data_IF_473650755892
#
_entry.id   IF_473650755892
#
_cell.length_a   1.000
_cell.length_b   1.000
_cell.length_c   1.000
_cell.angle_alpha   90.00
_cell.angle_beta   90.00
_cell.angle_gamma   90.00
#
_symmetry.space_group_name_H-M   'P 1'
#
loop_
_entity.id
_entity.type
_entity.pdbx_description
1 polymer ?
#
# COMPACT_ATOMS: atom_id res chain seq x y z
N UNK A 1 12.25 35.99 -67.48
CA UNK A 1 13.00 34.97 -66.19
C UNK A 1 13.67 35.96 -65.48
N UNK A 2 13.74 36.69 -64.34
CA UNK A 2 14.83 37.59 -63.73
C UNK A 2 15.59 36.74 -63.31
N UNK A 3 17.10 37.10 -62.94
CA UNK A 3 17.94 36.82 -62.07
C UNK A 3 17.35 36.81 -60.41
N UNK A 4 16.52 37.44 -59.94
CA UNK A 4 15.25 37.29 -58.78
C UNK A 4 14.87 35.73 -58.11
N UNK A 5 14.27 35.41 -59.36
CA UNK A 5 13.73 34.07 -59.59
C UNK A 5 14.66 32.57 -59.56
N UNK A 6 15.72 32.78 -59.79
CA UNK A 6 17.24 32.11 -59.49
C UNK A 6 17.51 31.81 -57.99
N UNK A 7 17.80 33.22 -57.48
CA UNK A 7 18.03 33.13 -55.79
C UNK A 7 16.70 32.71 -55.16
N UNK A 8 16.14 33.19 -55.12
CA UNK A 8 14.64 32.01 -54.55
C UNK A 8 15.07 30.73 -54.21
N UNK A 9 14.86 30.01 -55.65
CA UNK A 9 14.70 28.60 -55.83
C UNK A 9 16.28 28.25 -54.92
N UNK A 10 17.04 28.42 -55.10
CA UNK A 10 18.66 28.24 -54.21
C UNK A 10 18.57 28.04 -52.63
N UNK A 11 17.41 29.31 -52.12
CA UNK A 11 17.28 29.24 -50.65
C UNK A 11 16.49 28.20 -50.06
N UNK A 12 15.29 28.00 -50.84
CA UNK A 12 14.53 26.98 -50.43
C UNK A 12 14.95 25.76 -50.52
N UNK A 13 15.46 25.02 -51.37
CA UNK A 13 16.58 23.79 -51.40
C UNK A 13 17.55 23.60 -49.86
N UNK A 14 17.73 24.87 -49.34
CA UNK A 14 18.89 24.69 -48.37
C UNK A 14 17.72 24.94 -47.33
N UNK A 15 17.10 25.23 -46.73
CA UNK A 15 15.99 24.91 -46.00
C UNK A 15 15.68 23.98 -45.72
N UNK A 16 15.49 23.27 -46.98
CA UNK A 16 14.45 21.99 -47.29
C UNK A 16 15.95 20.82 -46.51
N UNK A 17 16.86 20.98 -47.04
CA UNK A 17 18.40 20.17 -46.75
C UNK A 17 18.24 19.98 -45.00
N UNK A 18 18.26 21.15 -44.53
CA UNK A 18 18.27 21.42 -43.17
C UNK A 18 17.42 20.98 -42.36
N UNK A 19 16.09 21.27 -42.84
CA UNK A 19 14.99 20.63 -42.33
C UNK A 19 14.94 18.85 -42.55
N UNK A 20 15.34 18.40 -43.52
CA UNK A 20 15.71 16.92 -43.51
C UNK A 20 16.30 16.62 -42.66
N UNK A 21 18.01 17.05 -42.52
CA UNK A 21 18.79 16.88 -41.30
C UNK A 21 18.18 16.89 -39.97
N UNK A 22 17.79 17.91 -39.30
CA UNK A 22 16.64 17.80 -38.38
C UNK A 22 16.40 16.60 -37.97
N UNK A 23 15.12 15.90 -38.83
CA UNK A 23 14.14 14.99 -39.12
C UNK A 23 15.11 13.95 -38.84
N UNK A 24 16.26 13.69 -39.77
CA UNK A 24 17.19 12.46 -39.49
C UNK A 24 17.85 12.36 -37.99
N UNK A 25 18.26 13.64 -37.52
CA UNK A 25 19.01 13.66 -36.04
C UNK A 25 17.88 13.30 -35.16
N UNK A 26 16.49 13.37 -35.26
CA UNK A 26 15.74 13.62 -34.65
C UNK A 26 15.13 11.71 -34.13
N UNK A 27 15.67 11.28 -35.67
CA UNK A 27 14.87 9.96 -35.83
C UNK A 27 15.97 9.27 -35.10
N UNK A 28 17.08 9.40 -35.35
CA UNK A 28 18.46 8.86 -35.06
C UNK A 28 18.46 8.94 -32.93
N UNK A 29 18.27 10.22 -33.02
CA UNK A 29 18.28 10.31 -31.46
C UNK A 29 17.06 9.15 -31.05
N UNK A 30 16.09 9.65 -31.12
CA UNK A 30 14.79 8.86 -30.90
C UNK A 30 14.82 7.30 -30.83
N UNK A 31 15.73 6.66 -31.81
CA UNK A 31 16.05 5.57 -32.11
C UNK A 31 16.75 4.78 -31.07
N UNK A 32 17.86 5.90 -30.67
CA UNK A 32 18.85 5.38 -29.61
C UNK A 32 18.25 5.55 -28.19
N UNK A 33 17.71 6.31 -27.99
CA UNK A 33 16.57 6.61 -26.28
C UNK A 33 15.98 5.26 -26.46
N UNK A 34 15.12 4.79 -27.21
CA UNK A 34 14.03 3.47 -27.02
C UNK A 34 14.78 2.24 -27.40
N UNK A 35 16.11 1.88 -27.68
CA UNK A 35 17.07 0.87 -27.84
C UNK A 35 17.81 1.01 -26.70
N UNK A 36 18.03 2.53 -25.75
CA UNK A 36 18.89 2.37 -24.15
C UNK A 36 18.01 2.11 -23.35
N UNK A 37 16.95 2.05 -23.17
CA UNK A 37 15.73 2.11 -22.65
C UNK A 37 14.76 0.98 -22.35
N UNK A 38 15.57 0.46 -24.15
CA UNK A 38 15.07 -1.58 -23.80
C UNK A 38 15.85 -2.26 -23.68
N UNK A 39 17.42 -1.73 -23.58
CA UNK A 39 18.31 -2.12 -22.75
C UNK A 39 18.47 -2.26 -21.47
N UNK A 40 18.80 -0.96 -21.04
CA UNK A 40 17.99 -0.97 -19.13
C UNK A 40 17.00 -2.18 -18.63
N UNK A 41 15.89 -1.98 -19.36
CA UNK A 41 15.07 -2.91 -18.91
C UNK A 41 15.24 -4.71 -19.49
N UNK A 42 15.92 -4.62 -20.45
CA UNK A 42 16.65 -6.28 -20.60
C UNK A 42 17.78 -6.47 -19.65
N UNK A 43 18.28 -5.38 -19.12
CA UNK A 43 19.49 -5.49 -17.81
C UNK A 43 18.83 -5.68 -16.38
N UNK A 44 17.52 -4.93 -16.45
CA UNK A 44 17.02 -5.42 -15.26
C UNK A 44 16.71 -6.45 -15.08
N UNK A 45 15.47 -7.31 -15.74
CA UNK A 45 15.22 -8.34 -15.76
C UNK A 45 16.44 -9.90 -15.95
N UNK A 46 17.12 -9.32 -16.29
CA UNK A 46 18.21 -10.25 -16.60
C UNK A 46 19.31 -10.26 -15.14
N UNK A 47 19.38 -9.04 -14.77
CA UNK A 47 19.66 -9.34 -12.88
C UNK A 47 18.27 -9.85 -12.27
N UNK A 48 17.43 -9.78 -12.09
CA UNK A 48 16.46 -10.77 -11.73
C UNK A 48 16.51 -11.76 -11.67
N UNK A 49 16.48 -12.47 -13.12
CA UNK A 49 16.88 -14.05 -13.33
C UNK A 49 17.87 -14.29 -13.27
N UNK A 50 18.93 -13.72 -12.68
CA UNK A 50 20.53 -14.15 -12.28
C UNK A 50 19.95 -14.65 -10.28
N UNK A 51 19.58 -13.07 -10.11
CA UNK A 51 19.04 -13.15 -8.14
C UNK A 51 18.40 -14.57 -7.96
N UNK A 52 16.95 -14.70 -9.14
CA UNK A 52 16.18 -15.88 -8.80
C UNK A 52 17.59 -17.15 -9.14
N UNK A 53 17.95 -17.64 -10.02
CA UNK A 53 18.79 -18.51 -9.98
C UNK A 53 20.24 -18.78 -9.01
N UNK A 54 20.78 -17.52 -8.77
CA UNK A 54 21.57 -18.30 -7.71
C UNK A 54 21.02 -18.06 -6.38
N UNK A 55 19.50 -17.92 -6.16
CA UNK A 55 18.84 -17.92 -4.87
C UNK A 55 18.15 -19.22 -4.54
N UNK A 56 17.91 -20.30 -6.23
CA UNK A 56 18.19 -21.63 -6.22
C UNK A 56 18.77 -22.78 -6.14
N UNK A 57 20.02 -22.36 -6.57
CA UNK A 57 21.39 -23.29 -6.60
C UNK A 57 22.00 -22.93 -5.30
N UNK A 58 21.62 -22.33 -4.36
CA UNK A 58 22.25 -22.13 -2.55
C UNK A 58 21.57 -23.07 -2.02
N UNK A 59 20.46 -23.84 -2.32
CA UNK A 59 19.82 -24.02 -1.60
C UNK A 59 19.28 -25.82 -0.86
N UNK A 60 20.59 -27.11 -0.84
CA UNK A 60 20.58 -27.76 -1.13
C UNK A 60 19.98 -28.56 0.95
N UNK A 61 19.87 -28.07 1.72
CA UNK A 61 19.76 -27.65 3.17
C UNK A 61 18.14 -27.71 3.12
N UNK A 62 17.73 -28.76 3.84
CA UNK A 62 15.91 -28.46 4.53
C UNK A 62 15.42 -27.23 5.38
N UNK A 63 15.91 -26.25 4.92
CA UNK A 63 15.21 -24.93 5.80
C UNK A 63 14.13 -24.73 5.01
N UNK A 64 13.40 -24.40 6.10
CA UNK A 64 12.29 -23.54 5.85
C UNK A 64 12.23 -22.34 5.28
N UNK A 65 11.01 -22.20 4.38
CA UNK A 65 11.40 -21.04 3.46
C UNK A 65 10.09 -20.26 3.42
N UNK A 66 10.58 -19.13 3.30
CA UNK A 66 9.49 -17.65 3.29
C UNK A 66 9.47 -17.32 1.83
N UNK A 67 8.59 -17.31 0.81
CA UNK A 67 8.74 -17.20 -0.44
C UNK A 67 9.87 -17.71 -1.31
N UNK A 68 10.37 -18.86 -0.87
CA UNK A 68 11.39 -19.51 -1.83
C UNK A 68 13.10 -19.33 -0.86
N UNK A 69 12.90 -18.37 -0.06
CA UNK A 69 14.11 -17.59 0.51
C UNK A 69 14.28 -18.34 1.87
N UNK A 70 15.71 -18.84 2.43
CA UNK A 70 15.72 -18.73 4.12
C UNK A 70 15.02 -18.07 4.29
N UNK A 71 14.16 -18.56 5.94
CA UNK A 71 14.22 -17.86 7.09
C UNK A 71 15.08 -16.94 8.18
N UNK A 72 15.25 -15.84 8.06
CA UNK A 72 15.95 -14.98 8.55
C UNK A 72 15.76 -15.30 9.99
N UNK A 73 17.50 -15.21 10.57
CA UNK A 73 17.90 -15.33 11.99
C UNK A 73 16.51 -14.79 12.83
N UNK A 74 16.09 -13.12 12.33
CA UNK A 74 15.15 -12.52 13.18
C UNK A 74 13.75 -13.50 13.24
N UNK A 75 13.57 -14.01 12.26
CA UNK A 75 12.32 -14.40 12.54
C UNK A 75 12.80 -16.06 12.19
N UNK A 76 13.60 -17.00 12.72
CA UNK A 76 13.69 -18.37 13.17
C UNK A 76 12.87 -18.75 14.60
N UNK A 77 12.23 -19.77 15.39
CA UNK A 77 11.31 -20.25 16.08
C UNK A 77 10.30 -18.88 16.44
N UNK A 78 9.41 -18.21 15.10
CA UNK A 78 8.32 -17.42 15.14
C UNK A 78 7.69 -18.58 14.91
N UNK A 79 6.42 -19.05 15.39
CA UNK A 79 5.41 -20.03 14.80
C UNK A 79 4.30 -19.25 13.80
N UNK A 80 3.99 -20.38 12.85
CA UNK A 80 3.34 -19.49 11.73
C UNK A 80 1.76 -19.88 12.18
N UNK A 81 1.06 -18.70 11.56
CA UNK A 81 -0.36 -18.46 12.30
C UNK A 81 -1.13 -19.73 12.03
N UNK A 82 -1.16 -20.37 10.90
CA UNK A 82 -1.42 -21.47 10.66
C UNK A 82 -1.66 -22.90 11.59
N UNK A 83 -0.05 -22.99 12.59
CA UNK A 83 0.58 -23.85 13.66
C UNK A 83 -0.86 -23.28 14.54
N UNK A 84 -0.87 -22.16 14.89
CA UNK A 84 -1.63 -21.31 16.16
C UNK A 84 -3.06 -21.66 15.82
N UNK A 85 -3.62 -21.83 15.09
CA UNK A 85 -4.74 -21.98 14.50
C UNK A 85 -5.63 -20.23 14.03
N UNK A 86 -4.67 -19.63 13.88
CA UNK A 86 -4.95 -17.40 13.63
C UNK A 86 -4.97 -17.65 12.14
N UNK A 87 -4.48 -18.43 11.08
CA UNK A 87 -4.28 -18.07 9.97
C UNK A 87 -4.98 -19.43 9.12
N UNK A 88 -6.70 -19.20 9.06
CA UNK A 88 -7.22 -20.79 8.03
C UNK A 88 -6.51 -20.76 6.64
N UNK A 89 -6.91 -19.30 6.17
CA UNK A 89 -6.55 -19.64 4.51
C UNK A 89 -5.66 -18.33 4.16
N UNK A 90 -4.95 -18.48 3.16
CA UNK A 90 -4.42 -17.43 2.44
C UNK A 90 -4.62 -17.25 0.89
N UNK A 91 -5.59 -16.32 0.23
CA UNK A 91 -5.64 -16.43 -0.94
C UNK A 91 -5.41 -15.40 -1.75
N UNK A 92 -4.42 -15.72 -2.82
CA UNK A 92 -3.96 -14.62 -4.40
C UNK A 92 -5.06 -14.12 -5.06
N UNK A 93 -5.42 -12.74 -4.56
CA UNK A 93 -6.13 -12.01 -5.77
C UNK A 93 -5.56 -11.69 -7.57
N UNK A 94 -5.84 -12.67 -7.85
CA UNK A 94 -5.46 -11.70 -9.32
C UNK A 94 -6.33 -10.39 -9.94
N UNK A 95 -6.30 -10.00 -9.77
CA UNK A 95 -6.82 -8.92 -11.01
C UNK A 95 -6.62 -8.62 -12.37
N UNK A 96 -7.85 -9.07 -13.39
CA UNK A 96 -7.86 -8.93 -14.87
C UNK A 96 -6.98 -7.52 -15.07
N UNK A 97 -6.55 -7.56 -16.25
CA UNK A 97 -6.53 -6.17 -16.79
C UNK A 97 -5.39 -5.04 -16.36
N UNK A 98 -4.58 -5.80 -15.61
CA UNK A 98 -3.54 -4.65 -14.68
C UNK A 98 -2.26 -5.87 -14.14
N UNK A 99 -1.34 -4.87 -14.43
CA UNK A 99 -0.20 -5.32 -14.18
C UNK A 99 0.38 -5.27 -12.96
N UNK A 100 0.89 -6.07 -11.99
CA UNK A 100 1.38 -5.87 -10.69
C UNK A 100 0.37 -4.83 -10.13
N UNK A 101 -0.97 -5.09 -9.29
CA UNK A 101 -1.59 -4.85 -8.62
C UNK A 101 -1.16 -4.99 -6.86
N UNK A 102 -1.62 -3.64 -6.39
CA UNK A 102 -0.80 -3.82 -4.74
C UNK A 102 -1.37 -3.03 -3.84
N UNK A 103 -0.78 -3.38 -2.40
CA UNK A 103 -1.27 -2.35 -1.03
C UNK A 103 -3.00 -1.84 -0.92
N UNK A 104 -3.70 -3.14 -1.30
CA UNK A 104 -5.22 -3.01 -1.03
C UNK A 104 -5.80 -2.38 -0.18
N UNK A 105 -7.11 -2.19 -0.58
CA UNK A 105 -7.83 -1.91 0.94
C UNK A 105 -9.65 -2.54 0.16
N UNK A 106 -10.11 -2.89 1.36
CA UNK A 106 -11.70 -3.12 0.97
C UNK A 106 -12.31 -3.46 1.76
N UNK A 107 -13.30 -2.90 1.35
CA UNK A 107 -14.58 -3.12 2.03
C UNK A 107 -15.97 -3.88 1.62
N UNK A 108 -16.74 -3.83 2.64
CA UNK A 108 -17.73 -4.91 2.21
C UNK A 108 -19.18 -4.34 1.78
N UNK A 109 -19.71 -4.97 0.83
CA UNK A 109 -20.89 -4.28 -0.16
C UNK A 109 -22.16 -5.13 0.21
N UNK A 110 -23.24 -5.49 0.08
CA UNK A 110 -24.43 -6.19 -0.30
C UNK A 110 -23.86 -7.89 -1.07
N UNK A 111 -23.28 -7.31 -1.73
CA UNK A 111 -22.83 -8.41 -2.92
C UNK A 111 -21.42 -8.63 -3.19
N UNK A 112 -20.61 -8.57 -2.15
CA UNK A 112 -19.48 -9.08 -1.64
C UNK A 112 -18.64 -8.14 -0.93
N UNK A 113 -17.45 -7.39 -2.06
CA UNK A 113 -16.79 -7.12 -1.19
C UNK A 113 -16.56 -5.79 -3.10
N UNK A 114 -15.94 -4.55 -2.31
CA UNK A 114 -14.73 -3.42 -3.25
C UNK A 114 -13.43 -3.79 -2.57
N UNK A 115 -12.73 -3.71 -3.76
CA UNK A 115 -10.96 -4.03 -3.45
C UNK A 115 -10.73 -3.00 -4.55
N UNK A 116 -10.24 -1.82 -3.64
CA UNK A 116 -9.12 -0.79 -3.57
C UNK A 116 -7.80 -0.95 -3.83
N UNK A 117 -7.00 -0.83 -5.12
CA UNK A 117 -5.55 -1.49 -4.85
C UNK A 117 -5.10 -0.09 -5.93
N UNK A 118 -3.64 -0.09 -5.40
CA UNK A 118 -2.83 0.29 -6.19
C UNK A 118 -1.76 -0.15 -7.19
N UNK A 119 -1.62 0.39 -8.51
CA UNK A 119 -0.92 -0.04 -9.78
C UNK A 119 -0.43 1.19 -10.07
N UNK A 120 0.65 0.96 -10.79
CA UNK A 120 1.64 1.87 -11.54
C UNK A 120 1.74 1.38 -13.43
N UNK A 121 1.40 3.14 -13.72
CA UNK A 121 1.41 3.10 -15.11
C UNK A 121 3.00 3.64 -15.41
N UNK A 122 3.59 2.86 -16.44
CA UNK A 122 4.88 3.31 -16.91
C UNK A 122 4.71 3.96 -17.82
N UNK A 123 5.57 5.55 -17.47
CA UNK A 123 5.47 6.88 -18.12
C UNK A 123 7.13 7.52 -18.40
N UNK A 124 7.98 7.50 -19.69
CA UNK A 124 9.15 7.65 -20.11
C UNK A 124 9.21 8.68 -19.77
N UNK A 125 8.71 9.74 -19.92
CA UNK A 125 8.95 11.39 -19.69
C UNK A 125 9.29 11.94 -18.09
N UNK A 126 9.09 11.06 -17.15
CA UNK A 126 9.10 11.47 -15.90
C UNK A 126 10.94 11.03 -15.57
N UNK A 127 11.32 12.39 -15.17
CA UNK A 127 12.60 12.18 -14.92
C UNK A 127 13.09 11.68 -13.57
N UNK A 128 12.29 11.57 -12.73
CA UNK A 128 12.69 11.36 -11.23
C UNK A 128 11.79 9.67 -11.10
N UNK A 129 10.28 9.64 -11.16
CA UNK A 129 10.03 7.84 -10.98
C UNK A 129 9.52 7.73 -12.78
N UNK A 130 10.27 6.25 -13.25
CA UNK A 130 9.58 6.07 -14.46
C UNK A 130 7.85 5.31 -14.04
N UNK A 131 7.21 5.81 -13.25
CA UNK A 131 5.61 4.97 -12.80
C UNK A 131 4.94 6.39 -12.08
N UNK A 132 3.79 6.94 -12.88
CA UNK A 132 2.81 6.97 -12.05
C UNK A 132 2.11 5.75 -11.34
N UNK A 133 1.39 6.50 -10.07
CA UNK A 133 0.90 5.71 -9.18
C UNK A 133 -0.65 6.17 -9.06
N UNK A 134 -1.46 5.21 -9.00
CA UNK A 134 -2.80 5.25 -9.19
C UNK A 134 -3.91 4.77 -8.13
N UNK A 135 -5.14 4.83 -8.43
CA UNK A 135 -6.16 3.70 -7.74
C UNK A 135 -7.17 3.38 -8.32
N UNK A 136 -6.96 1.98 -8.48
CA UNK A 136 -8.16 1.24 -9.65
C UNK A 136 -9.08 0.96 -8.00
N UNK A 137 -10.18 0.35 -8.65
CA UNK A 137 -11.50 -0.58 -8.20
C UNK A 137 -11.74 -1.43 -9.06
N UNK A 138 -11.94 -2.51 -7.81
CA UNK A 138 -12.79 -4.08 -8.26
C UNK A 138 -13.84 -4.40 -7.13
N UNK A 139 -15.04 -4.47 -8.15
CA UNK A 139 -16.04 -5.40 -7.22
C UNK A 139 -15.57 -6.72 -7.21
N UNK A 140 -15.13 -7.74 -6.23
CA UNK A 140 -15.50 -9.02 -5.69
C UNK A 140 -16.82 -9.83 -5.22
N UNK A 141 -16.61 -11.04 -5.63
CA UNK A 141 -17.75 -11.95 -5.04
C UNK A 141 -17.27 -12.57 -3.79
N UNK A 142 -18.13 -13.37 -2.77
CA UNK A 142 -18.01 -13.65 -1.58
C UNK A 142 -17.16 -14.73 -1.36
N UNK A 143 -16.58 -15.17 -2.39
CA UNK A 143 -15.01 -16.05 -2.41
C UNK A 143 -14.15 -15.05 -3.16
N UNK A 144 -14.18 -13.81 -3.51
CA UNK A 144 -12.84 -13.03 -3.43
C UNK A 144 -12.59 -12.85 -4.67
N UNK A 145 -13.11 -13.76 -5.62
CA UNK A 145 -13.22 -13.46 -6.92
C UNK A 145 -13.62 -12.35 -7.71
N UNK A 146 -13.29 -11.70 -8.81
CA UNK A 146 -13.36 -10.55 -9.37
C UNK A 146 -14.60 -10.76 -10.34
N UNK A 147 -15.73 -9.71 -10.39
CA UNK A 147 -16.96 -10.36 -10.92
C UNK A 147 -17.25 -9.27 -12.49
N UNK A 148 -16.45 -8.11 -12.41
CA UNK A 148 -16.54 -7.62 -13.76
C UNK A 148 -15.55 -7.56 -14.35
N UNK A 149 -15.03 -7.78 -16.08
CA UNK A 149 -13.83 -8.09 -16.52
C UNK A 149 -13.22 -6.78 -16.09
N UNK A 150 -13.22 -5.35 -16.26
CA UNK A 150 -12.69 -4.25 -16.06
C UNK A 150 -12.02 -4.02 -15.06
N UNK A 151 -11.47 -3.22 -14.06
CA UNK A 151 -11.53 -2.24 -13.32
C UNK A 151 -11.82 -0.85 -13.45
N UNK A 152 -11.99 -0.27 -12.45
CA UNK A 152 -12.54 1.49 -12.53
C UNK A 152 -11.20 1.76 -11.86
N UNK A 153 -10.23 3.03 -12.90
CA UNK A 153 -9.83 3.72 -12.35
C UNK A 153 -10.28 4.88 -11.11
N UNK A 154 -9.86 5.65 -10.09
CA UNK A 154 -10.65 6.40 -9.41
C UNK A 154 -9.66 7.74 -9.64
N UNK A 155 -10.27 8.97 -10.55
CA UNK A 155 -9.55 9.87 -11.16
C UNK A 155 -9.30 10.74 -10.20
N UNK A 156 -8.53 11.10 -9.35
CA UNK A 156 -8.11 11.67 -8.16
C UNK A 156 -7.30 13.08 -8.45
N UNK A 157 -7.51 13.33 -9.90
CA UNK A 157 -6.65 14.14 -10.14
C UNK A 157 -5.44 14.65 -9.84
N UNK A 158 -4.51 13.83 -9.80
CA UNK A 158 -2.96 13.40 -9.36
C UNK A 158 -2.39 11.93 -10.33
N UNK A 159 -1.02 12.51 -10.25
CA UNK A 159 -0.08 11.49 -11.23
C UNK A 159 0.23 10.55 -10.42
N UNK A 160 0.16 10.70 -9.02
CA UNK A 160 0.75 9.81 -7.60
C UNK A 160 -0.18 9.61 -6.47
N UNK A 161 -1.06 8.43 -6.71
CA UNK A 161 -2.08 7.81 -5.40
C UNK A 161 -1.60 6.77 -5.20
N UNK A 162 -1.45 6.44 -3.83
CA UNK A 162 -0.95 5.51 -3.23
C UNK A 162 -1.29 5.40 -1.86
N UNK A 163 -1.27 3.55 -1.87
CA UNK A 163 -1.47 2.83 -0.42
C UNK A 163 -2.92 3.22 -0.36
N UNK A 164 -3.94 2.88 -0.47
CA UNK A 164 -5.37 3.21 -0.41
C UNK A 164 -5.64 2.70 0.88
N UNK A 165 -6.73 3.47 1.54
CA UNK A 165 -7.28 3.03 3.07
C UNK A 165 -9.00 3.55 2.59
N UNK A 166 -9.85 2.33 2.51
CA UNK A 166 -10.78 2.75 2.69
C UNK A 166 -11.70 2.51 4.03
N UNK A 167 -12.83 3.60 4.07
CA UNK A 167 -13.87 3.61 5.60
C UNK A 167 -15.33 4.13 5.00
N UNK A 168 -16.15 2.83 5.93
CA UNK A 168 -17.54 3.77 5.69
C UNK A 168 -17.88 4.59 7.13
N UNK A 169 -18.41 5.51 7.19
CA UNK A 169 -18.93 5.94 8.30
C UNK A 169 -20.45 7.26 8.12
N UNK A 170 -21.33 6.58 8.54
CA UNK A 170 -22.82 7.12 8.22
C UNK A 170 -23.44 7.35 6.66
N UNK A 171 -22.89 5.72 6.14
CA UNK A 171 -23.14 5.93 4.58
C UNK A 171 -22.41 6.62 3.54
N UNK A 172 -21.24 7.49 4.40
CA UNK A 172 -20.37 7.97 2.99
C UNK A 172 -19.20 7.52 3.43
N UNK A 173 -19.10 7.00 2.56
CA UNK A 173 -17.43 6.36 1.95
C UNK A 173 -16.45 7.40 1.08
N UNK A 174 -15.18 6.97 2.41
CA UNK A 174 -14.02 7.73 2.63
C UNK A 174 -12.50 6.80 1.70
N UNK A 175 -12.57 7.59 1.34
CA UNK A 175 -10.72 6.88 0.42
C UNK A 175 -9.56 7.89 1.20
N UNK A 176 -8.81 7.08 2.01
CA UNK A 176 -7.91 7.65 2.17
C UNK A 176 -6.63 7.29 1.03
N UNK A 177 -5.53 8.08 0.91
CA UNK A 177 -4.35 8.06 0.67
C UNK A 177 -3.21 8.91 0.62
N UNK A 178 -2.38 8.48 0.18
CA UNK A 178 -0.43 9.49 -0.07
C UNK A 178 -0.73 9.85 -1.49
N UNK A 179 -0.16 11.08 -1.80
CA UNK A 179 0.83 11.52 -2.68
C UNK A 179 1.80 12.18 -2.87
N UNK A 180 2.78 12.20 -4.10
CA UNK A 180 3.60 13.03 -3.99
C UNK A 180 3.83 14.30 -4.21
N UNK A 181 4.08 15.40 -3.68
CA UNK A 181 4.16 16.44 -3.98
C UNK A 181 5.16 16.96 -5.59
N UNK A 182 4.33 17.83 -6.76
CA UNK A 182 4.76 17.93 -7.74
C UNK A 182 6.08 18.54 -7.74
N UNK A 183 6.24 19.69 -6.66
CA UNK A 183 7.25 20.59 -7.06
C UNK A 183 8.84 19.88 -6.18
N UNK A 184 8.49 19.14 -4.99
CA UNK A 184 9.06 18.16 -4.07
C UNK A 184 9.15 17.06 -4.27
N UNK A 185 9.90 16.09 -4.74
CA UNK A 185 9.38 15.06 -5.26
C UNK A 185 9.52 14.11 -3.95
N UNK A 186 10.25 14.61 -3.12
CA UNK A 186 10.82 13.53 -1.44
C UNK A 186 9.70 13.67 -0.77
N UNK A 187 8.59 15.13 -0.71
CA UNK A 187 7.63 15.14 -0.03
C UNK A 187 6.46 14.24 -0.40
N UNK A 188 5.44 14.08 0.67
CA UNK A 188 4.75 13.25 0.73
C UNK A 188 3.41 13.95 1.79
N UNK A 189 1.93 13.83 1.40
CA UNK A 189 0.83 14.26 1.84
C UNK A 189 0.22 13.18 1.87
N UNK A 190 -1.04 13.48 2.85
CA UNK A 190 -2.20 12.47 3.13
C UNK A 190 -3.04 13.36 2.18
N UNK A 191 -4.12 12.39 1.84
CA UNK A 191 -5.69 12.99 1.23
C UNK A 191 -6.88 12.21 1.93
N UNK A 192 -7.62 12.77 1.78
CA UNK A 192 -9.09 12.14 1.49
C UNK A 192 -10.13 12.71 0.68
N UNK A 193 -10.21 11.44 -0.20
CA UNK A 193 -11.52 11.64 -1.12
C UNK A 193 -12.76 11.26 -0.82
N UNK A 194 -13.89 11.89 -0.67
CA UNK A 194 -15.56 11.45 -0.82
C UNK A 194 -16.03 10.45 -1.83
N UNK A 195 -16.51 9.60 -2.07
CA UNK A 195 -16.55 8.51 -3.43
C UNK A 195 -18.57 8.36 -2.97
N UNK A 196 -19.24 9.09 -4.32
CA UNK A 196 -20.17 8.49 -4.31
C UNK A 196 -20.60 6.95 -4.22
N UNK A 197 -21.18 6.33 -3.40
CA UNK A 197 -21.26 4.85 -3.45
C UNK A 197 -21.94 4.54 -4.80
N UNK A 198 -21.69 3.21 -5.05
CA UNK A 198 -21.17 2.44 -6.81
C UNK A 198 -20.92 3.06 -7.91
N UNK A 199 -20.80 4.81 -7.84
CA UNK A 199 -20.04 5.40 -8.79
C UNK A 199 -18.45 5.64 -8.85
N UNK A 200 -18.09 5.14 -7.19
CA UNK A 200 -16.96 5.99 -6.89
C UNK A 200 -16.76 6.98 -7.61
N UNK A 201 -17.45 8.22 -7.56
CA UNK A 201 -17.62 9.69 -8.37
C UNK A 201 -16.85 9.85 -7.02
N UNK A 202 -16.05 11.25 -7.21
CA UNK A 202 -15.20 12.09 -6.28
C UNK A 202 -16.60 13.20 -5.83
N UNK A 203 -16.96 13.60 -4.85
CA UNK A 203 -17.98 14.14 -4.72
C UNK A 203 -16.64 15.52 -3.81
N UNK A 204 -15.80 15.41 -3.21
CA UNK A 204 -14.43 16.27 -2.95
C UNK A 204 -13.49 15.27 -2.59
N UNK A 205 -12.03 15.92 -2.57
CA UNK A 205 -10.73 15.67 -2.38
C UNK A 205 -9.88 16.39 -1.85
N UNK A 206 -9.26 16.40 -0.63
CA UNK A 206 -9.34 17.27 0.77
C UNK A 206 -7.49 16.57 0.64
N UNK A 207 -6.53 17.63 0.39
CA UNK A 207 -5.64 17.94 0.88
C UNK A 207 -5.26 17.58 2.77
N UNK A 208 -4.60 16.34 2.82
CA UNK A 208 -4.47 16.10 4.52
C UNK A 208 -2.99 17.32 4.64
N UNK A 209 -2.23 18.18 5.09
CA UNK A 209 -1.35 18.83 4.92
C UNK A 209 -1.41 19.38 6.34
N UNK A 210 -0.44 18.83 7.37
CA UNK A 210 0.12 19.48 8.88
C UNK A 210 1.58 19.56 8.83
N UNK A 211 2.08 19.64 7.99
CA UNK A 211 4.05 19.93 7.75
C UNK A 211 4.34 19.60 8.95
N UNK A 212 3.69 18.39 9.51
CA UNK A 212 4.56 17.71 10.41
C UNK A 212 5.98 17.05 10.61
N UNK A 213 5.91 16.10 8.68
CA UNK A 213 6.68 15.89 8.33
C UNK A 213 7.02 15.80 6.77
N UNK A 214 8.18 15.04 6.47
CA UNK A 214 8.19 15.92 4.90
C UNK A 214 7.40 14.20 4.61
N UNK A 215 7.80 13.49 4.94
CA UNK A 215 6.77 12.13 4.32
C UNK A 215 5.53 11.61 5.11
N UNK A 216 4.44 12.71 4.84
CA UNK A 216 3.28 11.81 5.62
C UNK A 216 2.76 11.01 5.28
N UNK A 217 2.64 9.85 5.86
CA UNK A 217 1.88 8.75 5.40
C UNK A 217 1.80 7.65 6.25
N UNK A 218 0.62 6.49 5.95
CA UNK A 218 1.01 5.71 6.86
C UNK A 218 -0.53 6.20 8.33
N UNK A 219 -1.11 7.36 7.66
CA UNK A 219 -2.62 7.55 8.94
C UNK A 219 -3.67 6.50 8.59
N UNK A 220 -3.80 6.21 9.43
CA UNK A 220 -5.27 4.61 9.65
C UNK A 220 -6.53 5.80 10.42
N UNK A 221 -7.36 5.59 9.23
CA UNK A 221 -8.47 5.45 9.74
C UNK A 221 -9.47 5.35 10.62
N UNK A 222 -10.15 5.86 11.82
CA UNK A 222 -11.43 4.92 11.87
C UNK A 222 -12.60 5.59 12.53
N UNK A 223 -13.57 4.62 12.64
CA UNK A 223 -15.00 5.79 13.33
C UNK A 223 -15.02 5.16 14.76
N UNK A 224 -15.28 6.88 15.11
CA UNK A 224 -15.76 6.88 16.70
C UNK A 224 -16.94 7.27 16.77
N UNK A 225 -17.89 6.42 17.58
CA UNK A 225 -19.12 6.64 18.31
C UNK A 225 -18.78 7.32 19.72
N UNK A 226 -18.99 8.78 19.99
CA UNK A 226 -18.83 9.08 21.41
C UNK A 226 -20.47 9.15 22.06
N UNK A 227 -20.35 9.38 23.27
CA UNK A 227 -20.94 8.96 24.34
C UNK A 227 -22.50 9.61 23.91
N UNK A 228 -22.72 10.69 23.26
CA UNK A 228 -23.52 11.17 22.85
C UNK A 228 -24.15 11.26 21.27
N UNK A 229 -23.45 10.04 20.68
CA UNK A 229 -24.15 8.60 19.49
C UNK A 229 -23.60 9.57 18.15
N UNK A 230 -22.93 10.54 18.87
CA UNK A 230 -22.16 11.14 17.42
C UNK A 230 -20.99 10.44 16.98
N UNK A 231 -20.89 9.77 15.83
CA UNK A 231 -19.78 9.60 14.65
C UNK A 231 -18.66 10.70 14.99
N UNK A 232 -17.24 10.65 14.74
CA UNK A 232 -16.72 10.98 14.16
C UNK A 232 -15.63 10.49 13.51
N UNK A 233 -14.70 11.23 12.72
CA UNK A 233 -13.58 10.98 12.04
C UNK A 233 -12.01 10.64 12.86
N UNK A 234 -11.84 9.74 13.30
CA UNK A 234 -10.29 10.17 13.81
C UNK A 234 -9.13 9.16 12.77
N UNK A 235 -8.02 9.91 12.80
CA UNK A 235 -6.89 9.12 12.04
C UNK A 235 -5.72 9.15 13.33
N UNK A 236 -5.47 7.56 13.46
CA UNK A 236 -3.83 7.21 14.02
C UNK A 236 -3.05 8.10 13.17
N UNK A 237 -2.51 8.66 13.71
CA UNK A 237 -1.05 9.64 13.07
C UNK A 237 -0.18 7.94 13.42
N UNK A 238 0.31 8.08 14.98
CA UNK A 238 1.09 7.13 15.39
C UNK A 238 0.99 6.23 16.18
N UNK A 239 1.37 5.25 16.04
CA UNK A 239 1.00 4.11 17.57
C UNK A 239 1.65 3.82 18.24
N UNK A 240 3.08 3.91 18.51
CA UNK A 240 3.85 4.86 19.33
C UNK A 240 4.80 5.05 19.36
N UNK A 241 5.29 6.37 20.15
CA UNK A 241 3.90 7.76 20.73
C UNK A 241 2.90 7.39 20.57
N UNK A 242 1.58 7.33 21.11
CA UNK A 242 0.89 6.86 20.52
C UNK A 242 -0.12 8.34 19.87
N UNK A 243 -0.28 8.77 18.73
CA UNK A 243 -1.00 9.87 18.67
C UNK A 243 -2.12 9.78 17.89
N UNK A 244 -3.29 10.52 17.90
CA UNK A 244 -4.40 10.76 17.49
C UNK A 244 -4.87 12.12 17.10
N UNK A 245 -5.26 11.94 15.67
CA UNK A 245 -6.06 12.99 15.23
C UNK A 245 -7.64 13.13 15.05
N UNK A 246 -8.48 14.46 14.91
CA UNK A 246 -9.54 14.41 14.48
C UNK A 246 -9.78 14.76 13.72
N UNK A 247 -10.62 14.31 12.58
CA UNK A 247 -10.65 15.39 11.13
C UNK A 247 -12.58 15.70 11.09
N UNK A 248 -12.55 16.96 11.90
CA UNK A 248 -13.90 17.26 12.45
C UNK A 248 -14.97 17.08 10.88
N UNK A 249 -14.21 18.06 9.79
CA UNK A 249 -15.13 18.01 8.73
C UNK A 249 -14.01 17.72 7.65
N UNK A 250 -13.97 16.73 6.86
CA UNK A 250 -13.14 16.07 6.07
C UNK A 250 -13.14 16.90 4.44
N UNK A 251 -14.05 17.98 4.42
CA UNK A 251 -14.44 18.40 2.81
C UNK A 251 -12.96 19.61 3.23
N UNK A 252 -12.36 20.01 4.59
CA UNK A 252 -11.39 20.91 4.64
C UNK A 252 -10.13 20.53 5.20
N UNK A 253 -8.79 21.10 5.40
CA UNK A 253 -7.93 21.13 6.20
C UNK A 253 -8.13 21.28 7.87
N UNK A 254 -8.95 20.95 8.03
CA UNK A 254 -8.97 21.42 9.27
C UNK A 254 -9.01 20.27 10.74
N UNK A 255 -7.63 19.97 11.14
CA UNK A 255 -7.16 18.91 11.99
C UNK A 255 -6.79 19.15 13.22
N UNK A 256 -7.28 18.61 14.03
CA UNK A 256 -7.16 18.64 15.49
C UNK A 256 -6.31 17.71 15.96
N UNK A 257 -5.34 17.51 16.79
CA UNK A 257 -4.50 16.73 17.54
C UNK A 257 -5.39 16.21 18.98
N UNK A 258 -5.98 15.23 19.36
CA UNK A 258 -6.39 14.51 20.26
C UNK A 258 -5.37 14.42 21.85
N UNK A 259 -5.45 15.58 22.61
CA UNK A 259 -4.35 14.92 23.64
C UNK A 259 -4.54 13.80 24.64
N UNK A 260 -3.24 12.86 24.47
CA UNK A 260 -3.71 11.67 24.83
C UNK A 260 -2.32 11.76 26.45
N UNK A 261 -2.72 11.47 27.26
CA UNK A 261 -1.92 11.56 28.83
C UNK A 261 -0.67 11.29 28.40
N UNK A 262 0.20 12.07 28.99
CA UNK A 262 2.11 11.66 28.64
C UNK A 262 2.30 10.28 29.41
N UNK A 263 1.86 9.98 30.18
CA UNK A 263 2.04 8.72 30.92
C UNK A 263 2.00 7.47 30.18
N UNK A 264 0.78 7.58 28.85
CA UNK A 264 0.86 6.66 27.67
C UNK A 264 1.69 7.05 26.52
N UNK A 265 2.38 7.93 26.16
CA UNK A 265 2.88 8.25 25.27
C UNK A 265 4.16 7.23 25.03
N UNK A 266 4.87 6.60 25.52
CA UNK A 266 5.67 5.70 25.71
C UNK A 266 6.11 4.49 25.64
N UNK A 267 5.35 3.32 25.18
CA UNK A 267 5.11 2.07 25.70
C UNK A 267 6.79 0.93 25.23
N UNK A 268 7.38 1.19 25.85
CA UNK A 268 8.58 0.15 25.63
C UNK A 268 8.48 -1.43 24.69
N UNK A 269 7.90 -1.43 23.64
CA UNK A 269 7.44 -2.41 23.04
C UNK A 269 8.62 -2.98 22.76
N UNK A 270 8.79 -4.27 22.85
CA UNK A 270 9.86 -5.36 22.26
C UNK A 270 9.70 -5.22 21.09
N UNK A 271 8.39 -5.26 20.98
CA UNK A 271 8.81 -4.96 18.84
C UNK A 271 9.60 -4.28 18.70
N UNK A 272 9.81 -2.92 18.79
CA UNK A 272 10.71 -2.01 17.91
C UNK A 272 12.25 -2.83 18.50
N UNK A 273 12.47 -3.00 19.10
CA UNK A 273 13.93 -3.41 19.07
C UNK A 273 14.45 -4.91 19.06
N UNK A 274 13.14 -6.05 18.06
CA UNK A 274 13.46 -6.65 17.48
C UNK A 274 13.37 -6.40 15.90
N UNK A 275 12.12 -6.22 15.60
CA UNK A 275 11.44 -6.12 14.07
C UNK A 275 11.36 -4.83 13.66
N UNK A 276 11.80 -3.78 14.61
CA UNK A 276 11.55 -2.46 14.01
C UNK A 276 10.62 -1.74 14.49
N UNK A 277 10.35 0.11 14.07
CA UNK A 277 9.70 0.81 14.18
C UNK A 277 8.37 0.20 14.15
N UNK A 278 6.63 0.74 14.64
CA UNK A 278 5.71 0.29 14.03
C UNK A 278 5.50 1.33 13.42
N UNK A 279 4.45 1.10 12.43
CA UNK A 279 3.98 1.84 11.51
C UNK A 279 2.11 1.63 11.52
N UNK A 280 1.41 2.16 10.95
CA UNK A 280 -0.01 2.55 10.91
C UNK A 280 0.08 1.49 9.42
N UNK A 281 -1.77 0.61 9.27
CA UNK A 281 -1.89 -0.87 8.29
C UNK A 281 -2.58 -0.07 8.05
N UNK A 282 -3.74 -0.67 8.53
CA UNK A 282 -5.21 -1.12 8.07
C UNK A 282 -6.16 0.12 9.00
N UNK A 283 -7.41 0.70 8.57
CA UNK A 283 -8.33 1.10 9.59
C UNK A 283 -8.63 0.29 10.42
N UNK A 284 -8.82 0.75 11.28
CA UNK A 284 -9.14 0.11 12.72
C UNK A 284 -10.51 -0.20 12.98
N UNK A 285 -10.97 -0.89 13.26
CA UNK A 285 -12.34 -1.81 13.45
C UNK A 285 -12.86 -1.98 15.30
N UNK A 286 -14.11 -1.60 15.32
CA UNK A 286 -14.38 -2.22 16.57
C UNK A 286 -14.57 -3.25 17.10
N UNK A 287 -14.63 -3.50 17.53
CA UNK A 287 -14.41 -5.32 18.68
C UNK A 287 -14.66 -5.56 20.02
N UNK A 288 -15.88 -5.62 20.31
CA UNK A 288 -16.72 -5.54 21.83
C UNK A 288 -15.96 -4.22 22.40
N UNK A 289 -15.04 -4.05 23.24
CA UNK A 289 -14.65 -2.84 24.01
C UNK A 289 -13.47 -2.24 23.32
N UNK A 290 -12.56 -2.82 22.31
CA UNK A 290 -11.61 -2.51 21.55
C UNK A 290 -11.59 -2.43 20.29
N UNK A 291 -10.81 -1.54 20.14
CA UNK A 291 -10.73 -1.01 18.30
C UNK A 291 -9.51 -1.88 18.10
N UNK A 292 -9.70 -3.22 16.84
CA UNK A 292 -8.75 -4.05 16.47
C UNK A 292 -7.88 -3.00 14.98
N UNK A 293 -6.31 -3.05 15.04
CA UNK A 293 -5.91 -2.74 14.20
C UNK A 293 -4.77 -3.93 13.62
N UNK A 294 -4.30 -3.64 12.26
CA UNK A 294 -2.94 -4.08 11.62
C UNK A 294 -2.13 -3.17 11.44
N UNK A 295 -0.77 -3.45 11.42
CA UNK A 295 0.42 -2.69 11.50
C UNK A 295 1.07 -3.21 10.85
N UNK A 296 2.40 -2.61 10.04
CA UNK A 296 3.55 -2.88 9.04
C UNK A 296 4.88 -2.74 10.31
N UNK A 297 5.90 -3.39 10.19
CA UNK A 297 7.06 -2.52 10.88
C UNK A 297 8.28 -3.48 9.34
N UNK A 298 9.63 -2.99 10.05
CA UNK A 298 10.82 -3.52 9.08
C UNK A 298 11.80 -3.25 9.94
N UNK A 299 12.56 -4.99 9.53
CA UNK A 299 14.16 -4.90 9.85
C UNK A 299 15.09 -5.20 8.29
N UNK A 300 16.13 -4.85 8.80
CA UNK A 300 17.36 -5.48 7.93
C UNK A 300 18.25 -6.74 8.29
N UNK A 301 17.86 -8.13 7.83
CA UNK A 301 18.90 -9.05 7.65
C UNK A 301 20.22 -8.55 8.06
N UNK A 302 20.93 -9.94 7.50
CA UNK A 302 22.61 -10.15 8.13
C UNK A 302 23.02 -10.17 6.63
N UNK A 303 22.23 -10.61 5.38
CA UNK A 303 22.05 -10.49 3.80
C UNK A 303 21.90 -8.65 3.62
N UNK A 304 21.66 -7.56 4.49
CA UNK A 304 20.96 -6.57 3.93
C UNK A 304 19.83 -6.56 3.45
N UNK A 305 18.85 -7.65 3.82
CA UNK A 305 18.14 -7.36 3.00
C UNK A 305 16.61 -7.15 3.74
N UNK A 306 15.68 -5.93 3.14
CA UNK A 306 14.48 -5.51 4.43
C UNK A 306 13.42 -6.79 4.62
N UNK A 307 12.62 -6.69 5.42
CA UNK A 307 12.12 -7.24 5.61
C UNK A 307 10.86 -6.49 6.49
N UNK A 308 9.70 -6.27 5.61
CA UNK A 308 8.54 -5.83 6.07
C UNK A 308 7.42 -6.69 6.62
N UNK A 309 7.15 -6.47 7.78
CA UNK A 309 6.79 -8.02 8.62
C UNK A 309 5.03 -7.05 8.71
N UNK A 310 4.12 -8.16 9.02
CA UNK A 310 3.01 -7.58 9.60
C UNK A 310 2.70 -7.99 11.19
N UNK A 311 1.85 -7.35 12.02
CA UNK A 311 1.54 -7.12 13.29
C UNK A 311 -0.15 -6.87 13.51
N UNK A 312 -0.49 -7.13 14.83
CA UNK A 312 -2.03 -6.71 15.17
C UNK A 312 -1.73 -6.05 16.48
N UNK A 313 -2.98 -5.46 17.11
CA UNK A 313 -2.69 -4.75 18.03
C UNK A 313 -4.77 -4.21 18.66
N UNK A 314 -4.75 -3.97 19.64
CA UNK A 314 -5.56 -3.60 20.11
C UNK A 314 -5.66 -2.18 20.96
N UNK A 315 -6.81 -1.39 21.09
CA UNK A 315 -6.30 0.01 22.06
C UNK A 315 -7.98 0.12 22.22
N UNK A 316 -8.72 1.13 23.34
CA UNK A 316 -8.94 1.01 24.15
C UNK A 316 -10.45 1.79 22.95
N UNK A 317 -11.62 1.69 23.03
CA UNK A 317 -12.69 2.09 22.04
C UNK A 317 -13.06 3.28 23.02
N UNK A 318 -12.45 3.64 24.56
CA UNK A 318 -13.02 5.08 24.64
C UNK A 318 -11.63 5.86 24.82
N UNK A 319 -11.43 7.19 24.94
CA UNK A 319 -10.57 8.09 25.41
C UNK A 319 -10.01 7.40 27.30
N UNK A 320 -8.54 7.74 26.81
CA UNK A 320 -7.91 8.26 26.15
C UNK A 320 -7.12 7.33 24.76
N UNK A 321 -8.18 6.14 24.62
CA UNK A 321 -7.88 5.11 23.10
C UNK A 321 -6.53 4.24 23.44
N UNK A 322 -6.21 4.08 24.72
CA UNK A 322 -4.77 3.73 25.35
C UNK A 322 -4.52 2.10 24.98
N UNK A 323 -3.29 2.11 23.96
CA UNK A 323 -3.24 0.54 23.51
C UNK A 323 -3.50 -0.61 24.45
N UNK A 324 -4.31 -1.56 24.46
CA UNK A 324 -4.70 -3.16 25.02
C UNK A 324 -3.33 -4.17 24.91
N UNK A 325 -3.49 -4.51 24.17
CA UNK A 325 -2.73 -5.89 23.34
C UNK A 325 -1.86 -5.11 22.41
N UNK A 326 -0.49 -6.24 21.90
CA UNK A 326 -0.21 -6.15 20.86
C UNK A 326 0.07 -7.71 20.39
N UNK A 327 0.76 -7.99 19.12
CA UNK A 327 0.93 -9.07 18.57
C UNK A 327 2.63 -9.86 19.24
N UNK A 328 2.71 -10.10 20.21
CA UNK A 328 4.30 -10.87 20.55
C UNK A 328 5.49 -10.47 19.50
N UNK A 329 4.91 -11.11 18.25
CA UNK A 329 5.62 -11.61 17.15
C UNK A 329 4.84 -11.33 15.66
N UNK A 330 5.85 -11.02 14.55
CA UNK A 330 5.25 -10.86 13.45
C UNK A 330 4.60 -12.01 13.02
N UNK A 331 3.09 -12.02 12.44
CA UNK A 331 2.24 -13.03 11.90
C UNK A 331 2.71 -13.44 10.84
N UNK A 332 3.69 -14.44 10.62
CA UNK A 332 3.83 -15.19 9.36
C UNK A 332 2.78 -15.89 9.28
N UNK A 333 2.94 -16.15 7.84
CA UNK A 333 1.65 -17.44 7.49
C UNK A 333 2.68 -17.90 6.59
N UNK A 334 2.02 -18.98 5.75
CA UNK A 334 3.03 -19.73 4.57
C UNK A 334 2.33 -18.93 3.58
N UNK A 335 3.43 -18.88 2.19
CA UNK A 335 3.28 -18.12 0.95
C UNK A 335 3.21 -16.52 1.43
N UNK A 336 3.80 -16.28 2.02
CA UNK A 336 3.71 -14.53 2.59
C UNK A 336 4.34 -13.58 1.66
N UNK A 337 5.58 -14.45 0.77
CA UNK A 337 6.37 -13.34 -0.70
C UNK A 337 6.47 -14.23 -1.43
N UNK A 338 5.94 -15.46 -1.69
CA UNK A 338 5.72 -15.98 -2.89
C UNK A 338 5.51 -15.13 -4.43
N UNK A 339 5.20 -14.11 -4.51
CA UNK A 339 4.77 -13.32 -5.77
C UNK A 339 6.01 -12.71 -5.79
N UNK A 340 6.51 -12.62 -6.96
CA UNK A 340 7.86 -12.11 -7.73
C UNK A 340 7.88 -10.71 -7.43
N UNK A 341 8.71 -9.96 -7.19
CA UNK A 341 8.96 -8.30 -6.98
C UNK A 341 8.91 -8.27 -8.63
N UNK A 342 7.93 -7.32 -8.98
CA UNK A 342 7.81 -6.35 -10.48
C UNK A 342 7.81 -5.35 -10.36
N UNK A 343 7.60 -4.62 -11.74
CA UNK A 343 7.73 -3.79 -11.65
C UNK A 343 8.75 -2.24 -11.10
N UNK A 344 8.20 -1.60 -9.84
CA UNK A 344 8.77 -0.40 -9.12
C UNK A 344 9.44 -1.30 -7.57
N UNK A 345 8.75 -2.80 -7.36
CA UNK A 345 8.92 -3.31 -6.57
C UNK A 345 10.53 -3.17 -6.41
N UNK A 346 11.05 -3.82 -5.21
CA UNK A 346 12.75 -4.00 -4.68
C UNK A 346 13.20 -5.65 -4.95
N UNK A 347 13.85 -6.27 -5.30
CA UNK A 347 14.91 -7.43 -5.00
C UNK A 347 15.04 -7.31 -3.42
N UNK A 348 15.34 -6.08 -2.76
CA UNK A 348 16.73 -6.24 -2.22
C UNK A 348 15.27 -6.39 -0.61
N UNK A 349 13.87 -6.05 -1.12
CA UNK A 349 12.89 -5.99 0.32
C UNK A 349 12.03 -7.16 -0.13
N UNK A 350 11.68 -7.75 1.05
CA UNK A 350 10.35 -9.08 1.42
C UNK A 350 9.54 -8.01 2.15
N UNK A 351 8.22 -7.60 1.22
CA UNK A 351 7.19 -7.01 1.94
C UNK A 351 5.91 -7.58 1.33
N UNK A 352 5.19 -7.25 2.81
CA UNK A 352 3.70 -7.50 3.15
C UNK A 352 3.73 -6.32 4.31
N UNK A 353 2.00 -5.63 3.56
CA UNK A 353 1.66 -4.55 4.03
C UNK A 353 0.27 -5.02 4.21
N UNK A 354 -0.48 -4.95 5.37
CA UNK A 354 -1.40 -4.62 5.79
C UNK A 354 -2.45 -3.07 5.28
N UNK A 355 -3.12 -3.00 4.33
CA UNK A 355 -3.99 -2.18 3.54
C UNK A 355 -5.75 -1.96 4.46
N UNK A 356 -6.29 -2.46 4.38
CA UNK A 356 -7.81 -2.95 4.78
C UNK A 356 -7.81 -4.42 5.54
N UNK A 357 -9.06 -4.20 6.56
CA UNK A 357 -9.57 -5.64 6.58
C UNK A 357 -11.19 -5.66 6.99
N UNK A 358 -12.04 -6.67 6.71
CA UNK A 358 -13.27 -6.77 6.97
C UNK A 358 -13.38 -7.95 8.23
N UNK A 359 -14.84 -7.73 9.27
CA UNK A 359 -14.95 -8.76 10.32
C UNK A 359 -16.39 -9.18 9.28
N UNK A 360 -16.36 -10.67 9.68
CA UNK A 360 -17.31 -11.34 8.95
C UNK A 360 -17.69 -12.73 10.20
N UNK A 361 -18.88 -12.43 10.13
CA UNK A 361 -19.88 -13.76 11.02
C UNK A 361 -19.91 -14.49 9.93
N UNK A 362 -19.40 -15.34 10.35
CA UNK A 362 -19.69 -17.34 9.90
C UNK A 362 -20.52 -18.16 11.14
N UNK A 363 -21.41 -18.01 11.18
CA UNK A 363 -22.39 -19.14 12.25
C UNK A 363 -22.05 -18.68 13.72
N UNK A 364 -21.09 -19.25 14.13
CA UNK A 364 -20.86 -19.13 15.98
C UNK A 364 -19.69 -18.63 15.86
N UNK A 365 -18.69 -18.36 14.51
CA UNK A 365 -17.57 -18.03 14.48
C UNK A 365 -17.54 -16.41 13.97
N UNK A 366 -16.33 -15.15 14.21
CA UNK A 366 -16.04 -14.42 13.54
C UNK A 366 -14.82 -14.67 12.79
N UNK A 367 -14.86 -14.57 11.44
CA UNK A 367 -13.50 -14.25 10.54
C UNK A 367 -12.95 -12.90 10.44
N UNK A 368 -11.68 -12.73 10.12
CA UNK A 368 -11.40 -11.37 10.02
C UNK A 368 -10.70 -11.98 8.42
N UNK A 369 -11.13 -11.29 7.00
CA UNK A 369 -10.65 -10.58 5.95
C UNK A 369 -9.37 -9.92 5.66
N UNK A 370 -8.28 -10.03 5.98
CA UNK A 370 -7.28 -8.84 5.88
C UNK A 370 -6.26 -8.99 4.77
N UNK A 371 -6.62 -8.00 4.09
CA UNK A 371 -5.93 -7.52 2.51
C UNK A 371 -4.71 -6.86 2.73
N UNK A 372 -3.68 -8.02 1.94
CA UNK A 372 -2.04 -7.33 1.95
C UNK A 372 -1.85 -7.17 0.72
N UNK A 373 -0.80 -5.96 0.61
CA UNK A 373 0.24 -6.25 -0.64
C UNK A 373 1.43 -6.67 -0.59
N UNK A 374 1.51 -7.51 -1.45
CA UNK A 374 2.88 -8.37 -1.46
C UNK A 374 3.62 -8.03 -2.40
N UNK A 375 5.45 -7.65 -1.75
CA UNK A 375 6.34 -7.41 -2.80
C UNK A 375 6.05 -6.02 -3.70
N UNK A 376 5.18 -5.28 -3.56
CA UNK A 376 5.05 -4.25 -4.08
C UNK A 376 4.34 -4.44 -5.38
N UNK A 377 3.63 -6.02 -5.54
CA UNK A 377 3.25 -6.50 -6.80
C UNK A 377 2.21 -7.77 -6.88
N UNK A 378 1.65 -7.80 -5.88
CA UNK A 378 0.81 -8.46 -5.43
C UNK A 378 -0.62 -8.52 -4.55
N UNK A 379 -1.61 -9.15 -4.52
CA UNK A 379 -2.90 -8.94 -3.43
C UNK A 379 -2.67 -10.20 -2.98
N UNK A 380 -2.99 -9.94 -1.40
CA UNK A 380 -3.45 -11.63 -0.44
C UNK A 380 -4.84 -11.27 0.08
N UNK A 381 -5.46 -11.79 0.43
CA UNK A 381 -6.53 -11.83 1.48
C UNK A 381 -6.09 -12.81 2.75
N UNK A 382 -5.82 -12.76 3.70
CA UNK A 382 -5.43 -13.87 4.78
C UNK A 382 -6.77 -13.59 5.84
N UNK A 383 -7.00 -14.82 5.13
CA UNK A 383 -8.41 -15.21 6.58
C UNK A 383 -8.08 -15.61 7.65
N UNK A 384 -8.17 -14.68 8.90
CA UNK A 384 -8.00 -15.28 10.21
C UNK A 384 -8.76 -15.31 10.92
N UNK A 385 -8.96 -16.29 11.79
CA UNK A 385 -9.90 -16.39 13.43
C UNK A 385 -9.48 -15.68 14.34
N UNK A 386 -10.38 -14.60 14.36
CA UNK A 386 -10.59 -13.26 15.13
C UNK A 386 -10.28 -13.72 16.51
N UNK A 387 -10.81 -15.12 17.27
CA UNK A 387 -10.72 -15.33 18.72
C UNK A 387 -9.01 -15.76 18.89
N UNK A 388 -8.79 -16.59 18.28
CA UNK A 388 -7.05 -16.99 18.34
C UNK A 388 -6.33 -16.00 17.86
N UNK A 389 -6.62 -15.36 17.12
CA UNK A 389 -6.01 -13.33 16.79
C UNK A 389 -5.96 -13.11 18.47
N UNK A 390 -6.88 -12.98 18.71
CA UNK A 390 -7.25 -11.89 19.74
C UNK A 390 -6.32 -12.57 21.47
N UNK A 391 -6.78 -13.84 21.16
CA UNK A 391 -6.02 -14.53 22.29
C UNK A 391 -4.63 -14.83 22.73
N UNK A 392 -3.90 -14.64 21.40
CA UNK A 392 -2.69 -14.58 21.24
C UNK A 392 -2.17 -13.17 21.21
N UNK A 393 -2.57 -12.24 21.16
CA UNK A 393 -2.31 -11.02 22.00
C UNK A 393 -1.80 -10.90 23.13
N UNK A 394 -0.40 -9.83 23.76
CA UNK A 394 0.24 -10.01 24.37
C UNK A 394 -0.39 -8.84 25.40
N UNK A 395 -0.86 -8.88 26.23
CA UNK A 395 -1.28 -7.36 27.27
C UNK A 395 -0.31 -6.40 27.61
N UNK A 396 -0.59 -5.00 27.30
CA UNK A 396 0.39 -4.00 27.72
C UNK A 396 0.30 -3.87 28.73
N UNK A 397 0.90 -3.53 30.09
CA UNK A 397 1.15 -2.85 31.24
C UNK A 397 1.53 -1.81 31.25
#
# INVERSE_FOLDING_TARGET
MSILECMTYSSSIKKRKKALLFIVLGLCCFAFMAGWVHYRVKRIEAKQKRGFQKLANNSSFFLERLGGLPIPVQLRGIPFGEQLGIVREVINIGIRNVTAPYNPAIIKTPDGYDLFFRYDIFNPKLRYALFNSQIGVVSLDSRFQQKEKEFKQIDLQTNYSEDPRIISIQDQLYLFYNRLEEKTPCCRFMCVANLTPDTYEINYNTLLDMNLQWVEKNWSPFEYVGPDQKSCLLLEYQINPRKLIELPNPQVNEITNIPIPASFAYLNLVWEKKWGKIKGGTPSLLIGDDYLGFFHSWFIDDCKRSWYVIGAYTFAAKPPFQLTRISGYPLLFKNIYETPPINTASLDKRVIFPSGFILEKNKDQELISLVCGENDAGVKVIIIDKENLINNLVHLQ
#
